data_IF_317894151473
#
_entry.id   IF_317894151473
#
_cell.length_a   1.000
_cell.length_b   1.000
_cell.length_c   1.000
_cell.angle_alpha   90.00
_cell.angle_beta   90.00
_cell.angle_gamma   90.00
#
_symmetry.space_group_name_H-M   'P 1'
#
loop_
_entity.id
_entity.type
_entity.pdbx_description
1 polymer ?
#
# COMPACT_ATOMS: atom_id res chain seq x y z
N UNK A 1 14.90 5.29 -45.33
CA UNK A 1 14.86 4.93 -44.54
C UNK A 1 14.40 6.00 -42.98
N UNK A 2 13.39 6.57 -42.84
CA UNK A 2 13.46 7.79 -41.64
C UNK A 2 12.76 6.81 -41.10
N UNK A 3 13.26 6.95 -39.86
CA UNK A 3 12.45 6.54 -38.58
C UNK A 3 11.75 7.77 -37.55
N UNK A 4 9.99 7.23 -37.43
CA UNK A 4 9.47 8.04 -37.01
C UNK A 4 9.78 8.11 -35.83
N UNK A 5 9.90 9.16 -35.08
CA UNK A 5 10.13 9.79 -33.99
C UNK A 5 8.35 9.54 -33.12
N UNK A 6 8.11 9.01 -31.79
CA UNK A 6 6.86 8.98 -31.31
C UNK A 6 7.52 9.64 -30.23
N UNK A 7 6.96 11.27 -30.41
CA UNK A 7 6.99 11.94 -28.99
C UNK A 7 5.75 11.19 -28.07
N UNK A 8 6.23 10.93 -26.65
CA UNK A 8 5.29 10.64 -25.61
C UNK A 8 5.92 12.11 -25.03
N UNK A 9 4.65 12.68 -24.64
CA UNK A 9 4.64 13.60 -23.72
C UNK A 9 4.47 13.03 -22.66
N UNK A 10 4.83 13.29 -21.29
CA UNK A 10 4.61 12.79 -20.07
C UNK A 10 4.81 14.22 -19.28
N UNK A 11 3.09 14.72 -19.10
CA UNK A 11 2.77 15.23 -17.99
C UNK A 11 3.38 15.31 -16.76
N UNK A 12 4.16 15.88 -16.00
CA UNK A 12 4.16 15.89 -14.63
C UNK A 12 3.51 17.03 -13.91
N UNK A 13 2.95 16.86 -12.88
CA UNK A 13 2.44 17.77 -11.63
C UNK A 13 3.13 17.34 -10.53
N UNK A 14 4.39 18.86 -9.99
CA UNK A 14 4.10 18.48 -8.66
C UNK A 14 3.79 19.66 -7.85
N UNK A 15 3.00 19.05 -6.64
CA UNK A 15 2.52 19.61 -5.75
C UNK A 15 3.44 20.50 -5.11
N UNK A 16 3.80 21.53 -4.69
CA UNK A 16 4.48 21.97 -3.54
C UNK A 16 3.85 22.95 -2.69
N UNK A 17 3.41 23.43 -2.08
CA UNK A 17 2.89 23.36 -1.00
C UNK A 17 2.78 25.25 -1.18
N UNK A 18 3.48 26.36 -1.64
CA UNK A 18 4.19 27.17 -1.36
C UNK A 18 4.03 28.40 -2.78
N UNK A 19 3.19 28.06 -3.61
CA UNK A 19 2.90 28.69 -5.24
C UNK A 19 1.93 28.55 -5.72
N UNK A 20 1.20 30.10 -6.72
CA UNK A 20 0.00 29.46 -7.37
C UNK A 20 0.21 28.72 -8.51
N UNK A 21 -0.64 27.70 -9.22
CA UNK A 21 -0.77 27.37 -10.03
C UNK A 21 0.58 27.35 -11.00
N UNK A 22 0.84 26.70 -11.86
CA UNK A 22 1.37 26.86 -12.48
C UNK A 22 1.86 25.38 -13.60
N UNK A 23 1.41 25.09 -14.39
CA UNK A 23 1.49 23.55 -15.14
C UNK A 23 2.42 24.05 -15.76
N UNK A 24 3.47 23.67 -15.91
CA UNK A 24 4.97 23.77 -16.86
C UNK A 24 5.12 22.75 -18.13
N UNK A 25 4.18 22.76 -18.80
CA UNK A 25 4.39 21.73 -20.02
C UNK A 25 6.03 21.70 -20.13
N UNK A 26 6.54 21.11 -20.40
CA UNK A 26 8.08 19.76 -20.08
C UNK A 26 8.63 19.68 -21.88
N UNK A 27 9.00 20.88 -22.01
CA UNK A 27 9.92 19.99 -23.52
C UNK A 27 11.16 19.35 -23.22
N UNK A 28 11.73 18.36 -23.53
CA UNK A 28 12.88 17.47 -23.32
C UNK A 28 14.15 18.11 -23.94
N UNK A 29 13.92 19.22 -24.67
CA UNK A 29 15.35 19.72 -25.52
C UNK A 29 15.87 20.75 -24.53
N UNK A 30 15.51 20.47 -23.10
CA UNK A 30 15.90 21.86 -22.12
C UNK A 30 16.58 21.38 -21.39
N UNK A 31 17.22 19.76 -21.60
CA UNK A 31 17.78 18.97 -20.32
C UNK A 31 19.17 18.69 -20.52
N UNK A 32 20.10 19.37 -20.06
CA UNK A 32 21.67 19.29 -20.38
C UNK A 32 22.29 18.41 -19.37
N UNK A 33 23.54 18.02 -19.49
CA UNK A 33 24.55 17.09 -18.59
C UNK A 33 24.97 18.05 -17.84
N UNK A 34 25.36 18.21 -16.43
CA UNK A 34 26.15 19.14 -15.66
C UNK A 34 27.26 18.30 -15.06
N UNK A 35 28.09 18.64 -14.37
CA UNK A 35 29.29 18.05 -13.87
C UNK A 35 28.73 18.64 -12.97
N UNK A 36 28.56 17.79 -11.59
CA UNK A 36 27.96 17.67 -10.06
C UNK A 36 29.33 17.97 -9.45
N UNK A 37 29.08 18.62 -7.84
CA UNK A 37 30.14 19.08 -7.14
C UNK A 37 31.40 17.94 -6.89
N UNK A 38 30.64 16.76 -7.13
CA UNK A 38 31.62 15.64 -6.57
C UNK A 38 32.17 14.95 -7.89
N UNK A 39 32.03 15.77 -8.72
CA UNK A 39 33.13 14.91 -10.41
C UNK A 39 31.89 14.13 -11.38
N UNK A 40 30.59 13.80 -10.27
CA UNK A 40 29.93 13.62 -11.30
C UNK A 40 28.74 14.08 -12.47
N UNK A 41 27.91 13.67 -13.78
CA UNK A 41 27.70 13.81 -14.52
C UNK A 41 26.17 13.94 -14.34
N UNK A 42 25.49 14.85 -14.16
CA UNK A 42 24.13 14.81 -13.93
C UNK A 42 23.19 15.44 -14.68
N UNK A 43 22.00 14.85 -15.32
CA UNK A 43 20.95 15.40 -16.17
C UNK A 43 20.16 16.25 -15.26
N UNK A 44 20.11 17.72 -16.04
CA UNK A 44 19.22 18.40 -15.43
C UNK A 44 18.88 19.70 -16.36
N UNK A 45 17.70 20.53 -15.80
CA UNK A 45 17.37 21.59 -16.77
C UNK A 45 18.56 22.64 -15.75
N UNK A 46 18.68 23.52 -16.37
CA UNK A 46 19.48 24.87 -16.44
C UNK A 46 18.09 25.93 -15.92
N UNK A 47 17.64 25.95 -15.06
CA UNK A 47 16.62 26.69 -14.65
C UNK A 47 17.24 28.33 -14.03
N UNK A 48 17.57 29.64 -14.93
CA UNK A 48 17.68 30.84 -14.44
C UNK A 48 16.82 31.99 -13.78
N UNK A 49 16.74 31.96 -12.95
CA UNK A 49 16.22 33.19 -12.49
C UNK A 49 16.14 34.53 -12.30
N UNK A 50 15.58 35.64 -12.44
CA UNK A 50 15.91 36.93 -12.84
C UNK A 50 16.51 37.61 -11.89
N UNK A 51 16.80 36.61 -10.70
CA UNK A 51 18.28 37.40 -9.72
C UNK A 51 19.34 36.39 -9.67
N UNK A 52 19.41 36.07 -10.52
CA UNK A 52 21.13 35.12 -10.62
C UNK A 52 21.34 33.52 -10.16
N UNK A 53 20.24 33.46 -9.16
CA UNK A 53 20.53 32.01 -8.55
C UNK A 53 19.84 31.03 -8.75
N UNK A 54 20.78 29.97 -9.00
CA UNK A 54 20.58 28.70 -9.83
C UNK A 54 19.75 28.08 -8.69
N UNK A 55 18.60 27.11 -8.94
CA UNK A 55 18.26 25.98 -8.29
C UNK A 55 18.34 24.71 -9.46
N UNK A 56 18.80 23.82 -8.49
CA UNK A 56 18.67 22.53 -9.05
C UNK A 56 18.02 21.94 -8.68
N UNK A 57 16.91 21.32 -9.55
CA UNK A 57 15.42 20.91 -8.85
C UNK A 57 16.11 19.64 -8.22
N UNK A 58 16.16 19.25 -6.86
CA UNK A 58 16.61 18.27 -6.53
C UNK A 58 16.28 16.83 -6.65
N UNK A 59 16.81 15.72 -7.59
CA UNK A 59 16.25 14.85 -6.79
C UNK A 59 16.72 14.24 -5.92
N UNK A 60 15.98 14.12 -4.81
CA UNK A 60 16.41 13.59 -3.28
C UNK A 60 17.57 12.68 -3.69
N UNK A 61 18.43 13.40 -3.12
CA UNK A 61 20.00 12.11 -3.19
C UNK A 61 20.25 12.47 -1.75
N UNK A 62 19.94 11.31 -0.49
CA UNK A 62 20.55 11.38 0.77
C UNK A 62 21.84 10.26 0.52
N UNK A 63 23.21 10.81 0.69
CA UNK A 63 24.29 10.72 0.05
C UNK A 63 24.33 9.97 -1.40
N UNK A 64 24.92 8.66 -1.33
CA UNK A 64 25.20 8.19 -2.65
C UNK A 64 24.35 7.46 -3.62
N UNK A 65 23.11 7.46 -2.89
CA UNK A 65 21.46 6.54 -2.63
C UNK A 65 20.68 7.70 -3.49
N UNK A 66 20.05 7.55 -4.80
CA UNK A 66 18.93 8.51 -4.74
C UNK A 66 17.73 7.80 -4.72
N UNK A 67 16.87 8.66 -4.06
CA UNK A 67 15.55 8.42 -3.83
C UNK A 67 14.69 8.48 -4.55
N UNK A 68 14.40 6.93 -5.16
CA UNK A 68 12.60 6.45 -5.65
C UNK A 68 11.55 6.27 -4.61
N UNK A 69 10.41 7.24 -4.71
CA UNK A 69 9.56 6.93 -3.63
C UNK A 69 9.17 5.84 -4.33
N UNK A 70 8.59 5.03 -2.98
CA UNK A 70 8.28 3.87 -3.40
C UNK A 70 6.92 3.73 -3.53
N UNK A 71 6.45 2.69 -4.85
CA UNK A 71 5.12 3.02 -5.62
C UNK A 71 4.21 1.86 -4.69
N UNK A 72 3.31 2.47 -3.78
CA UNK A 72 2.71 2.10 -3.08
C UNK A 72 1.37 1.17 -4.11
N UNK A 73 0.88 0.23 -3.50
CA UNK A 73 -0.32 -0.10 -4.43
C UNK A 73 -0.36 -0.40 -5.47
N UNK A 74 0.69 -0.51 -6.67
CA UNK A 74 0.74 -0.96 -7.61
C UNK A 74 0.99 -2.30 -7.85
N UNK A 75 0.44 -3.04 -9.20
CA UNK A 75 0.33 -4.58 -9.34
C UNK A 75 1.50 -5.52 -9.75
N UNK A 76 2.58 -4.58 -9.26
CA UNK A 76 3.99 -5.01 -8.38
C UNK A 76 4.33 -5.19 -6.86
N UNK A 77 2.98 -4.84 -6.41
CA UNK A 77 3.57 -5.06 -4.59
C UNK A 77 3.13 -6.40 -4.14
N UNK A 78 4.32 -7.09 -3.73
CA UNK A 78 3.89 -8.23 -2.85
C UNK A 78 2.63 -8.54 -2.36
N UNK A 79 2.43 -7.25 -1.21
CA UNK A 79 1.06 -7.13 -0.35
C UNK A 79 -0.19 -7.22 -1.21
N UNK A 80 -0.02 -6.14 -2.18
CA UNK A 80 -1.29 -6.38 -2.96
C UNK A 80 -1.65 -7.21 -4.42
N UNK A 81 -0.81 -8.48 -4.59
CA UNK A 81 -0.24 -9.70 -5.33
C UNK A 81 -1.06 -10.62 -3.91
N UNK A 82 -0.99 -10.48 -2.82
CA UNK A 82 -0.92 -11.82 -2.01
C UNK A 82 -2.87 -11.38 -1.46
N UNK A 83 -2.68 -10.19 -1.42
CA UNK A 83 -4.16 -9.72 -0.97
C UNK A 83 -5.42 -10.09 -2.26
N UNK A 84 -5.18 -9.97 -3.26
CA UNK A 84 -5.72 -10.67 -4.48
C UNK A 84 -5.78 -12.01 -4.60
N UNK A 85 -4.72 -12.55 -4.64
CA UNK A 85 -4.64 -13.88 -4.29
C UNK A 85 -5.52 -14.83 -3.17
N UNK A 86 -5.60 -13.97 -1.99
CA UNK A 86 -6.11 -14.41 -1.02
C UNK A 86 -7.89 -14.42 -0.94
N UNK A 87 -8.07 -13.14 -1.22
CA UNK A 87 -9.41 -13.24 -1.79
C UNK A 87 -10.02 -13.45 -2.92
N UNK A 88 -9.52 -13.95 -3.94
CA UNK A 88 -9.49 -14.09 -5.07
C UNK A 88 -9.75 -15.92 -5.23
N UNK A 89 -8.84 -16.51 -4.59
CA UNK A 89 -8.98 -18.23 -4.53
C UNK A 89 -10.31 -18.43 -4.38
N UNK A 90 -11.47 -17.72 -3.36
CA UNK A 90 -12.64 -18.43 -3.80
C UNK A 90 -13.43 -18.71 -5.24
N UNK A 91 -13.20 -17.80 -6.14
CA UNK A 91 -13.70 -18.29 -7.11
C UNK A 91 -13.00 -19.33 -7.97
N UNK A 92 -11.79 -19.54 -7.56
CA UNK A 92 -10.93 -20.85 -7.79
C UNK A 92 -11.38 -21.75 -6.94
N UNK A 93 -11.76 -22.31 -5.94
CA UNK A 93 -12.55 -22.98 -5.30
C UNK A 93 -13.82 -23.61 -5.52
N UNK A 94 -14.30 -21.95 -6.10
CA UNK A 94 -15.85 -22.69 -6.69
C UNK A 94 -16.60 -23.20 -7.96
N UNK A 95 -14.97 -22.73 -8.84
CA UNK A 95 -14.86 -23.13 -10.06
C UNK A 95 -14.14 -24.79 -10.59
N UNK A 96 -13.28 -24.86 -9.40
CA UNK A 96 -12.31 -26.08 -9.52
C UNK A 96 -12.39 -27.10 -8.93
N UNK A 97 -11.08 -28.13 -8.77
CA UNK A 97 -10.56 -29.06 -7.86
C UNK A 97 -10.23 -28.58 -6.59
N UNK A 98 -10.28 -29.22 -5.36
CA UNK A 98 -9.98 -28.41 -4.38
C UNK A 98 -7.99 -28.88 -4.21
N UNK A 99 -7.79 -29.65 -5.48
CA UNK A 99 -5.89 -29.80 -6.03
C UNK A 99 -5.77 -28.07 -6.40
N UNK A 100 -6.54 -27.52 -7.17
CA UNK A 100 -5.96 -25.75 -8.04
C UNK A 100 -5.67 -24.88 -6.86
N UNK A 101 -6.46 -25.31 -5.63
CA UNK A 101 -6.17 -24.09 -4.19
C UNK A 101 -4.71 -23.60 -3.80
N UNK A 102 -3.72 -25.14 -4.06
CA UNK A 102 -2.67 -25.42 -3.72
C UNK A 102 -1.80 -24.19 -3.74
N UNK A 103 -2.45 -23.98 -5.61
CA UNK A 103 -1.51 -22.95 -6.43
C UNK A 103 -1.35 -21.55 -6.10
N UNK A 104 -2.44 -21.06 -5.63
CA UNK A 104 -2.74 -19.60 -5.05
C UNK A 104 -2.52 -19.30 -3.71
N UNK A 105 -2.13 -20.37 -2.88
CA UNK A 105 -2.02 -20.64 -1.35
C UNK A 105 -0.15 -20.34 -1.88
N UNK A 106 0.40 -21.23 -2.33
CA UNK A 106 2.12 -21.79 -2.74
C UNK A 106 2.44 -19.92 -3.03
N UNK A 107 1.51 -20.01 -4.07
CA UNK A 107 2.22 -17.95 -4.57
C UNK A 107 2.08 -17.12 -3.69
N UNK A 108 0.99 -16.89 -2.27
CA UNK A 108 1.22 -15.95 -1.29
C UNK A 108 2.38 -16.74 -0.93
N UNK A 109 2.65 -18.11 -0.31
CA UNK A 109 3.76 -18.18 0.59
C UNK A 109 4.90 -17.59 -0.11
N UNK A 110 5.34 -17.53 -1.55
CA UNK A 110 6.14 -16.95 -2.76
C UNK A 110 6.38 -15.72 -2.55
N UNK A 111 5.32 -14.84 -2.36
CA UNK A 111 4.86 -13.52 -2.52
C UNK A 111 5.50 -12.62 -0.99
N UNK A 112 5.77 -13.65 0.09
CA UNK A 112 6.21 -13.22 0.88
C UNK A 112 5.86 -12.09 1.62
N UNK A 113 4.83 -12.25 1.42
CA UNK A 113 3.51 -11.04 2.02
C UNK A 113 3.17 -11.53 3.95
N UNK A 114 3.27 -10.84 4.54
CA UNK A 114 2.91 -11.31 5.88
C UNK A 114 1.29 -11.20 6.04
N UNK A 115 0.78 -10.39 5.38
CA UNK A 115 -0.43 -9.68 5.26
C UNK A 115 -1.23 -10.76 4.51
N UNK A 116 -0.73 -11.60 3.33
CA UNK A 116 -1.06 -12.14 2.41
C UNK A 116 -1.00 -13.78 3.52
N UNK A 117 -0.33 -14.19 4.02
CA UNK A 117 -0.49 -15.43 4.38
C UNK A 117 -1.12 -15.44 5.89
N UNK A 118 -1.43 -14.32 6.20
CA UNK A 118 -2.50 -14.17 7.45
C UNK A 118 -3.66 -14.44 6.69
N UNK A 119 -3.64 -13.74 5.68
CA UNK A 119 -5.06 -13.57 5.12
C UNK A 119 -5.59 -15.05 4.15
N UNK A 120 -4.90 -15.86 4.05
CA UNK A 120 -4.77 -17.70 3.71
C UNK A 120 -5.62 -18.23 5.17
N UNK A 121 -5.31 -17.89 6.31
CA UNK A 121 -5.71 -18.68 7.27
C UNK A 121 -7.34 -19.58 6.99
N UNK A 122 -8.17 -18.77 6.74
CA UNK A 122 -9.81 -18.95 6.51
C UNK A 122 -9.81 -19.75 5.60
N UNK A 123 -8.99 -19.89 4.23
CA UNK A 123 -8.85 -21.02 3.32
C UNK A 123 -7.97 -22.21 3.62
N UNK A 124 -6.95 -22.47 4.56
CA UNK A 124 -6.83 -23.42 4.91
C UNK A 124 -7.42 -24.78 5.68
N UNK A 125 -9.00 -24.00 6.12
CA UNK A 125 -10.53 -25.10 6.79
C UNK A 125 -10.91 -25.67 5.37
N UNK A 126 -10.74 -25.31 4.11
CA UNK A 126 -11.00 -26.42 2.51
C UNK A 126 -9.95 -27.05 2.33
N UNK A 127 -8.88 -26.68 2.81
CA UNK A 127 -7.71 -27.75 1.94
C UNK A 127 -7.54 -29.15 2.92
N UNK A 128 -7.38 -30.33 2.39
CA UNK A 128 -7.39 -31.42 2.58
C UNK A 128 -6.24 -31.30 3.49
N UNK A 129 -6.09 -31.96 4.77
CA UNK A 129 -4.91 -32.12 5.86
C UNK A 129 -4.06 -33.01 4.91
N UNK A 130 -3.97 -33.50 4.79
CA UNK A 130 -2.81 -34.41 4.25
C UNK A 130 -1.90 -32.85 3.00
N UNK A 131 -2.43 -31.84 2.32
CA UNK A 131 -1.86 -31.61 2.05
C UNK A 131 -1.59 -30.23 2.95
N UNK A 132 -1.61 -30.11 4.20
CA UNK A 132 -1.08 -29.54 5.10
C UNK A 132 0.28 -29.62 5.71
N UNK A 133 1.06 -30.78 5.28
CA UNK A 133 2.18 -31.58 5.80
C UNK A 133 2.93 -30.95 4.85
N UNK A 134 2.24 -30.26 3.42
CA UNK A 134 3.70 -29.30 2.16
C UNK A 134 3.59 -28.05 2.70
N UNK A 135 2.51 -27.90 3.29
CA UNK A 135 2.33 -26.21 3.41
C UNK A 135 2.75 -25.75 4.40
N UNK A 136 3.24 -26.34 5.47
CA UNK A 136 3.66 -26.03 6.78
C UNK A 136 4.95 -26.00 6.92
N UNK A 137 6.08 -26.51 6.05
CA UNK A 137 7.43 -26.51 5.79
C UNK A 137 7.27 -25.52 4.87
N UNK A 138 6.77 -25.19 4.04
CA UNK A 138 6.61 -23.94 2.92
C UNK A 138 6.44 -22.66 3.32
N UNK A 139 5.51 -22.85 4.69
CA UNK A 139 5.19 -21.53 5.31
C UNK A 139 6.54 -21.58 6.14
N UNK A 140 7.13 -21.97 6.87
CA UNK A 140 8.31 -22.51 7.49
C UNK A 140 9.82 -21.51 6.89
N UNK A 141 9.68 -21.86 6.18
CA UNK A 141 10.75 -21.82 5.20
C UNK A 141 10.54 -20.40 4.64
N UNK A 142 9.46 -19.92 3.99
CA UNK A 142 9.46 -18.36 3.58
C UNK A 142 9.39 -17.74 4.99
N UNK A 143 9.24 -17.67 6.18
CA UNK A 143 9.04 -17.49 7.32
C UNK A 143 10.41 -17.15 7.48
N UNK A 144 11.58 -17.81 7.66
CA UNK A 144 12.96 -18.05 7.52
C UNK A 144 13.65 -17.61 6.97
N UNK A 145 13.03 -17.47 5.34
CA UNK A 145 13.81 -16.46 4.39
C UNK A 145 13.71 -15.32 4.54
N UNK A 146 12.50 -14.78 5.36
CA UNK A 146 11.98 -13.07 5.81
C UNK A 146 13.15 -12.84 6.79
N UNK A 147 12.98 -13.69 7.49
CA UNK A 147 13.10 -13.44 9.63
C UNK A 147 14.85 -12.97 9.02
N UNK A 148 15.48 -14.03 8.32
CA UNK A 148 17.69 -14.11 8.30
C UNK A 148 17.78 -13.65 7.34
N UNK A 149 17.03 -13.07 5.98
CA UNK A 149 17.65 -12.76 5.10
C UNK A 149 16.96 -11.46 4.12
N UNK A 150 16.55 -10.16 5.44
CA UNK A 150 16.22 -8.68 5.11
C UNK A 150 16.65 -8.40 6.35
N UNK A 151 17.61 -8.21 7.10
CA UNK A 151 18.55 -7.54 7.98
C UNK A 151 18.00 -6.39 8.43
N UNK A 152 16.96 -5.75 8.54
CA UNK A 152 15.88 -4.82 8.45
C UNK A 152 14.89 -5.30 9.40
N UNK A 153 14.73 -4.37 10.67
CA UNK A 153 13.62 -4.77 11.60
C UNK A 153 11.98 -4.49 10.68
N UNK A 154 11.89 -5.11 10.38
CA UNK A 154 10.64 -5.23 9.56
C UNK A 154 8.79 -4.79 9.92
N UNK A 155 8.94 -4.10 11.38
CA UNK A 155 8.45 -3.73 11.33
C UNK A 155 8.26 -1.81 11.30
N UNK A 156 7.70 -2.44 9.94
CA UNK A 156 7.06 -0.60 9.57
C UNK A 156 6.63 -0.34 10.67
N UNK A 157 6.46 0.91 11.82
CA UNK A 157 6.12 0.87 13.12
C UNK A 157 4.55 1.06 13.09
N UNK A 158 3.94 0.38 13.15
CA UNK A 158 2.67 0.24 12.84
C UNK A 158 2.05 0.27 14.58
N UNK A 159 2.21 -0.13 15.07
CA UNK A 159 2.52 -0.09 16.54
C UNK A 159 2.49 1.38 16.75
N UNK A 160 3.88 2.48 16.48
CA UNK A 160 3.66 3.62 16.62
C UNK A 160 2.17 4.30 16.30
N UNK A 161 1.80 4.06 14.79
CA UNK A 161 1.56 4.55 13.69
C UNK A 161 -0.21 4.31 14.47
N UNK A 162 -0.28 3.25 14.66
CA UNK A 162 -1.71 2.80 15.33
C UNK A 162 -2.37 3.69 16.99
N UNK A 163 -0.94 3.36 17.88
CA UNK A 163 -1.23 3.89 19.11
C UNK A 163 -0.95 5.86 18.85
N UNK A 164 -0.44 6.64 17.58
CA UNK A 164 -0.81 7.87 17.14
C UNK A 164 -2.06 7.93 16.65
N UNK A 165 -2.50 7.46 15.62
CA UNK A 165 -3.80 7.10 15.06
C UNK A 165 -5.08 7.09 15.79
N UNK A 166 -5.09 6.15 17.12
CA UNK A 166 -6.09 6.02 18.26
C UNK A 166 -5.95 7.51 19.17
N UNK A 167 -5.05 8.32 19.19
CA UNK A 167 -4.39 9.43 19.74
C UNK A 167 -5.45 10.82 19.14
N UNK A 168 -4.91 10.52 17.56
CA UNK A 168 -6.06 11.46 17.23
C UNK A 168 -7.30 11.55 16.92
N UNK A 169 -8.01 9.91 17.08
CA UNK A 169 -9.59 9.49 17.05
C UNK A 169 -10.06 10.12 17.67
N UNK A 170 -9.31 10.04 19.36
CA UNK A 170 -9.80 11.01 20.65
C UNK A 170 -9.68 11.73 20.89
N UNK A 171 -9.41 12.91 20.25
CA UNK A 171 -9.50 14.12 19.72
C UNK A 171 -10.77 14.70 18.75
N UNK A 172 -10.91 13.85 18.11
CA UNK A 172 -12.04 13.95 17.41
C UNK A 172 -13.19 12.67 16.97
N UNK A 173 -13.28 12.28 18.08
CA UNK A 173 -14.21 10.91 17.89
C UNK A 173 -15.56 10.85 17.42
N UNK A 174 -16.31 12.03 17.27
CA UNK A 174 -18.45 11.68 16.39
C UNK A 174 -17.78 11.92 14.80
N UNK A 175 -17.14 12.53 14.30
CA UNK A 175 -16.85 13.12 12.86
C UNK A 175 -15.27 12.93 12.36
N UNK A 176 -14.51 12.90 13.18
CA UNK A 176 -13.24 12.75 12.74
C UNK A 176 -12.93 13.81 11.93
N UNK A 177 -11.64 13.68 11.35
CA UNK A 177 -11.02 14.48 10.48
C UNK A 177 -11.28 14.46 9.38
N UNK A 178 -12.31 13.93 8.18
CA UNK A 178 -12.44 13.83 6.52
C UNK A 178 -12.23 12.77 6.30
N UNK A 179 -12.47 12.71 4.64
CA UNK A 179 -12.01 11.61 3.95
C UNK A 179 -10.46 12.03 3.27
N UNK A 180 -9.34 10.95 3.16
CA UNK A 180 -8.30 11.30 2.84
C UNK A 180 -7.46 12.25 3.85
N UNK A 181 -7.48 12.52 5.09
CA UNK A 181 -6.89 13.41 6.07
C UNK A 181 -5.63 12.71 6.53
N UNK A 182 -5.61 11.71 6.09
CA UNK A 182 -4.54 10.69 6.88
C UNK A 182 -3.36 11.13 7.05
N UNK A 183 -2.61 11.65 5.67
CA UNK A 183 -1.21 11.87 5.73
C UNK A 183 -1.50 13.82 6.53
N UNK A 184 -1.95 14.33 6.56
CA UNK A 184 -2.29 16.04 7.24
C UNK A 184 -2.33 15.06 8.87
N UNK A 185 -2.84 14.58 9.05
CA UNK A 185 -3.54 13.92 10.48
C UNK A 185 -2.21 13.03 11.13
N UNK A 186 -1.48 12.38 10.65
CA UNK A 186 -0.31 11.57 10.90
C UNK A 186 0.78 12.28 11.37
N UNK A 187 1.21 13.24 9.92
CA UNK A 187 2.54 14.36 9.92
C UNK A 187 2.23 15.09 11.48
N UNK A 188 0.79 15.25 11.42
CA UNK A 188 0.96 16.46 12.77
C UNK A 188 1.05 15.50 14.24
N UNK A 189 0.99 14.51 14.10
CA UNK A 189 0.41 13.43 15.32
C UNK A 189 1.93 13.16 15.64
N UNK A 190 2.93 13.03 14.22
CA UNK A 190 4.72 12.46 14.53
C UNK A 190 5.17 13.90 14.83
N UNK A 191 4.99 14.64 14.48
CA UNK A 191 5.36 16.54 14.82
C UNK A 191 5.09 16.37 16.63
N UNK A 192 3.92 16.19 16.97
CA UNK A 192 3.74 16.53 18.31
C UNK A 192 4.56 15.54 19.32
N UNK A 193 4.43 14.00 18.72
CA UNK A 193 5.17 12.17 19.36
C UNK A 193 6.78 12.97 19.90
N UNK A 194 7.28 14.06 19.40
CA UNK A 194 8.39 13.92 18.70
C UNK A 194 9.59 12.95 18.52
N UNK A 195 9.09 11.96 17.49
CA UNK A 195 9.08 10.70 16.90
C UNK A 195 10.02 11.28 15.68
N UNK A 196 11.73 11.25 15.43
CA UNK A 196 11.57 11.50 14.09
C UNK A 196 11.35 10.64 13.15
N UNK A 197 10.61 11.75 12.19
CA UNK A 197 10.01 11.90 10.91
C UNK A 197 10.73 11.84 9.86
N UNK A 198 12.06 11.36 10.26
CA UNK A 198 12.99 11.72 8.63
C UNK A 198 13.00 10.88 7.54
N UNK A 199 12.19 9.90 7.51
CA UNK A 199 12.32 9.11 6.52
C UNK A 199 10.58 8.54 6.42
N UNK A 200 9.67 8.90 7.25
CA UNK A 200 8.23 8.32 6.73
C UNK A 200 7.03 8.90 6.76
N UNK A 201 6.73 9.36 5.47
CA UNK A 201 5.40 10.33 5.00
C UNK A 201 4.69 8.55 5.54
N UNK A 202 3.40 9.27 6.53
CA UNK A 202 2.31 7.89 6.86
C UNK A 202 1.03 8.56 5.89
N UNK A 203 0.39 7.92 4.82
CA UNK A 203 -0.60 8.50 4.76
C UNK A 203 -1.55 7.64 5.06
N UNK A 204 -1.62 6.63 5.23
CA UNK A 204 -2.62 5.46 6.24
C UNK A 204 -2.05 4.82 7.48
N UNK A 205 -2.94 4.48 8.05
CA UNK A 205 -3.26 3.68 9.20
C UNK A 205 -1.96 1.76 8.83
N UNK A 206 -2.65 1.89 7.57
CA UNK A 206 -2.91 0.25 7.08
C UNK A 206 -3.83 -0.86 7.91
N UNK A 207 -4.90 0.02 8.69
CA UNK A 207 -5.60 -0.84 9.43
C UNK A 207 -7.16 -0.06 9.02
N UNK A 208 -8.05 -0.60 7.83
CA UNK A 208 -9.00 0.12 7.35
C UNK A 208 -10.05 0.63 8.33
N UNK A 209 -10.18 0.25 9.84
CA UNK A 209 -11.14 0.13 10.68
C UNK A 209 -10.62 1.84 11.43
N UNK A 210 -9.20 1.68 11.75
CA UNK A 210 -8.53 2.85 11.96
C UNK A 210 -8.53 4.03 11.02
N UNK A 211 -8.87 3.79 9.83
CA UNK A 211 -8.82 4.55 8.52
C UNK A 211 -10.11 5.10 9.06
N UNK A 212 -11.26 4.48 8.80
CA UNK A 212 -12.70 4.66 8.42
C UNK A 212 -12.94 6.13 9.85
N UNK A 213 -12.34 5.15 11.24
CA UNK A 213 -12.53 5.69 12.42
C UNK A 213 -11.54 6.94 12.19
N UNK A 214 -10.57 6.94 11.67
CA UNK A 214 -10.02 8.68 11.29
C UNK A 214 -11.32 9.73 10.39
N UNK A 215 -11.32 8.76 9.78
CA UNK A 215 -12.01 9.70 8.76
C UNK A 215 -13.55 10.41 9.32
N UNK A 216 -14.13 9.40 9.77
CA UNK A 216 -15.76 9.42 9.60
C UNK A 216 -15.45 9.30 11.14
N UNK A 217 -15.11 9.38 12.34
CA UNK A 217 -15.34 9.01 13.38
C UNK A 217 -15.56 7.66 14.05
N UNK A 218 -16.04 7.69 15.08
CA UNK A 218 -16.84 6.69 15.75
C UNK A 218 -18.35 6.47 14.52
N UNK A 219 -19.29 6.99 14.88
CA UNK A 219 -20.32 6.94 13.79
C UNK A 219 -20.26 6.59 12.11
N UNK A 220 -19.09 7.14 11.46
CA UNK A 220 -19.34 6.37 10.56
C UNK A 220 -18.29 4.81 10.65
N UNK A 221 -17.72 4.69 11.90
CA UNK A 221 -17.09 3.55 11.74
C UNK A 221 -18.79 2.44 12.80
N UNK A 222 -19.37 2.53 12.88
CA UNK A 222 -20.24 1.86 13.32
C UNK A 222 -21.24 1.68 11.95
N UNK A 223 -21.60 2.64 11.49
CA UNK A 223 -22.51 2.84 10.15
C UNK A 223 -21.60 1.27 9.34
N UNK A 224 -20.52 1.24 9.13
CA UNK A 224 -19.37 0.75 8.06
C UNK A 224 -19.24 -0.81 8.86
N UNK A 225 -18.83 -0.98 10.01
CA UNK A 225 -18.78 -2.21 10.89
C UNK A 225 -20.69 -2.76 10.68
N UNK A 226 -22.14 -2.21 10.71
CA UNK A 226 -23.22 -2.62 10.39
C UNK A 226 -23.65 -3.11 9.43
N UNK A 227 -23.07 -2.23 7.84
CA UNK A 227 -22.82 -2.85 6.46
C UNK A 227 -22.26 -4.38 6.51
N UNK A 228 -20.70 -4.02 7.24
CA UNK A 228 -20.15 -5.39 6.84
C UNK A 228 -20.64 -6.37 7.63
N UNK A 229 -21.32 -6.18 8.78
CA UNK A 229 -22.25 -7.16 9.28
C UNK A 229 -23.23 -7.73 9.31
N UNK A 230 -23.96 -6.72 7.99
CA UNK A 230 -25.50 -7.06 7.64
C UNK A 230 -24.84 -8.14 5.98
N UNK A 231 -23.54 -7.56 5.37
CA UNK A 231 -23.25 -8.24 4.34
C UNK A 231 -23.02 -9.74 4.78
N UNK A 232 -22.22 -10.00 6.00
CA UNK A 232 -21.53 -11.40 6.74
C UNK A 232 -22.71 -12.08 6.95
N UNK A 233 -23.68 -11.75 7.46
CA UNK A 233 -24.98 -12.87 8.21
C UNK A 233 -25.90 -13.49 6.65
N UNK A 234 -25.68 -12.63 5.47
CA UNK A 234 -26.26 -12.91 4.43
C UNK A 234 -25.49 -14.05 2.90
N UNK A 235 -24.15 -14.40 3.72
CA UNK A 235 -22.94 -15.00 3.08
C UNK A 235 -23.56 -16.49 3.37
N UNK A 236 -23.34 -17.38 2.43
CA UNK A 236 -23.25 -18.96 2.42
C UNK A 236 -21.39 -19.02 3.04
N UNK A 237 -21.44 -20.28 3.31
CA UNK A 237 -20.42 -20.50 4.17
C UNK A 237 -19.12 -20.25 3.10
N UNK A 238 -19.00 -20.48 2.26
CA UNK A 238 -17.22 -20.15 1.24
C UNK A 238 -17.17 -19.10 0.97
N UNK A 239 -18.51 -18.27 0.92
CA UNK A 239 -18.69 -16.87 0.47
C UNK A 239 -18.10 -16.32 1.76
N UNK A 240 -18.55 -16.20 3.05
CA UNK A 240 -17.56 -16.35 4.27
C UNK A 240 -16.23 -15.82 4.32
N UNK A 241 -15.94 -16.73 4.17
CA UNK A 241 -14.80 -17.59 4.41
C UNK A 241 -13.42 -16.77 3.38
N UNK A 242 -13.67 -16.11 2.16
CA UNK A 242 -13.32 -15.43 1.03
C UNK A 242 -13.57 -13.66 1.98
N UNK A 243 -14.71 -13.33 2.51
CA UNK A 243 -15.01 -12.14 2.80
C UNK A 243 -13.97 -12.26 4.80
N UNK A 244 -13.99 -13.43 5.47
CA UNK A 244 -13.02 -13.05 6.04
C UNK A 244 -11.41 -13.45 6.15
N UNK A 245 -11.10 -13.30 4.64
CA UNK A 245 -10.06 -13.11 4.47
C UNK A 245 -9.62 -11.72 4.14
N UNK A 246 -10.49 -11.44 3.09
CA UNK A 246 -10.43 -9.50 2.80
C UNK A 246 -10.78 -8.92 4.44
N UNK A 247 -11.15 -9.12 5.08
CA UNK A 247 -11.30 -8.80 6.48
C UNK A 247 -9.79 -8.27 7.40
N UNK A 248 -9.39 -9.97 7.54
CA UNK A 248 -7.32 -10.07 8.07
C UNK A 248 -6.93 -9.37 6.89
N UNK A 249 -7.06 -9.08 5.64
CA UNK A 249 -6.00 -8.51 4.54
C UNK A 249 -6.18 -7.03 5.09
N UNK A 250 -7.61 -6.28 5.05
CA UNK A 250 -7.50 -5.08 5.93
C UNK A 250 -7.31 -4.31 7.05
N UNK A 251 -7.26 -5.38 7.35
CA UNK A 251 -6.06 -4.82 9.04
C UNK A 251 -4.94 -4.84 8.99
N UNK A 252 -4.14 -5.11 7.82
CA UNK A 252 -2.49 -4.86 7.74
C UNK A 252 -1.95 -4.29 6.63
N UNK A 253 -3.15 -3.90 5.33
CA UNK A 253 -2.83 -3.25 4.79
C UNK A 253 -3.38 -2.14 3.46
N UNK A 254 -3.37 -1.41 2.84
CA UNK A 254 -3.87 -0.32 2.29
C UNK A 254 -4.62 -1.18 1.24
N UNK A 255 -6.02 -0.94 1.22
CA UNK A 255 -6.91 -1.85 0.01
C UNK A 255 -7.00 -0.71 -1.03
N UNK A 256 -6.49 -1.33 -2.19
CA UNK A 256 -7.00 -0.89 -3.28
C UNK A 256 -8.32 -1.52 -3.84
N UNK A 257 -8.74 -0.52 -5.22
CA UNK A 257 -10.17 -0.51 -5.68
C UNK A 257 -10.20 -1.93 -6.03
N UNK A 258 -9.05 -2.86 -6.41
CA UNK A 258 -9.03 -4.64 -6.48
C UNK A 258 -9.83 -5.32 -5.61
N UNK A 259 -9.69 -4.72 -4.25
CA UNK A 259 -9.90 -5.56 -3.52
C UNK A 259 -11.22 -4.90 -3.18
N UNK A 260 -11.52 -3.98 -2.95
CA UNK A 260 -13.22 -3.28 -2.67
C UNK A 260 -14.16 -3.79 -3.96
N UNK A 261 -13.65 -3.93 -5.23
CA UNK A 261 -14.54 -4.83 -6.51
C UNK A 261 -14.54 -6.36 -5.91
N UNK A 262 -13.52 -6.92 -5.87
CA UNK A 262 -13.54 -8.12 -4.70
C UNK A 262 -14.53 -8.79 -4.04
N UNK A 263 -14.84 -7.69 -3.09
CA UNK A 263 -15.67 -7.34 -1.93
C UNK A 263 -16.95 -7.84 -2.49
N UNK A 264 -17.60 -6.67 -3.33
CA UNK A 264 -18.66 -6.22 -4.00
C UNK A 264 -19.39 -7.66 -4.76
N UNK A 265 -18.60 -8.12 -5.42
CA UNK A 265 -18.59 -9.38 -6.32
C UNK A 265 -18.91 -10.41 -5.49
N UNK A 266 -18.27 -11.17 -4.18
CA UNK A 266 -18.29 -11.73 -3.07
C UNK A 266 -19.95 -11.68 -2.27
N UNK A 267 -20.54 -10.26 -2.38
CA UNK A 267 -21.23 -10.50 -1.48
C UNK A 267 -22.58 -9.88 -2.53
N UNK A 268 -22.79 -10.20 -3.84
CA UNK A 268 -23.96 -9.61 -4.85
C UNK A 268 -23.69 -10.88 -5.48
N UNK A 269 -23.35 -11.74 -6.04
CA UNK A 269 -22.99 -13.53 -6.63
C UNK A 269 -23.22 -14.38 -5.26
#
# INVERSE_FOLDING_TARGET
MGIARIEIQKIFCFFQNRLPFSCVAFDFSDFQFFRGPSGGIVFGRKLQTPRGNFFSCPLAYRGNKLYLGHPLGTIGEANAVAGYLAIGSYFVFESFPKLLLLIPVLAIFFAQSRSGILAVVPLLARIKKSFLIILIPVAVLSLYIFTVGKGISPFENRQIIWKLGIGQILQRPLLGYGAESGEVVFDNAFIKSGFPLSDLTVDRAHNLFLDVAMWTGILGLILFLGFLYQAFIRLEINKKIAFLSFLIYSMFQPLSIVHWILLIIIINI
#
